data_IF_417558948465
#
_entry.id   IF_417558948465
#
_cell.length_a   1.000
_cell.length_b   1.000
_cell.length_c   1.000
_cell.angle_alpha   90.00
_cell.angle_beta   90.00
_cell.angle_gamma   90.00
#
_symmetry.space_group_name_H-M   'P 1'
#
loop_
_entity.id
_entity.type
_entity.pdbx_description
1 polymer ?
#
# COMPACT_ATOMS: atom_id res chain seq x y z
N UNK A 1 -12.67 68.61 54.03
CA UNK A 1 -11.54 68.32 53.39
C UNK A 1 -11.52 66.86 54.01
N UNK A 2 -11.32 65.92 52.69
CA UNK A 2 -11.38 64.34 52.90
C UNK A 2 -12.78 63.97 52.61
N UNK A 3 -13.23 63.07 51.91
CA UNK A 3 -12.57 62.21 50.49
C UNK A 3 -13.41 61.57 49.51
N UNK A 4 -12.93 61.67 48.17
CA UNK A 4 -13.70 61.26 47.00
C UNK A 4 -13.05 60.00 47.14
N UNK A 5 -13.78 58.56 47.17
CA UNK A 5 -13.51 57.21 46.59
C UNK A 5 -13.53 56.63 45.30
N UNK A 6 -12.25 56.43 44.80
CA UNK A 6 -12.40 56.18 43.69
C UNK A 6 -13.11 55.36 42.86
N UNK A 7 -13.71 55.53 41.91
CA UNK A 7 -13.92 54.60 40.77
C UNK A 7 -12.79 53.94 40.10
N UNK A 8 -12.64 52.70 39.84
CA UNK A 8 -12.52 51.46 38.77
C UNK A 8 -11.44 51.77 37.62
N UNK A 9 -10.33 50.63 37.91
CA UNK A 9 -9.47 50.21 37.27
C UNK A 9 -9.98 49.53 35.69
N UNK A 10 -10.06 49.56 34.61
CA UNK A 10 -11.21 49.35 33.49
C UNK A 10 -10.80 47.49 33.23
N UNK A 11 -11.30 46.62 33.19
CA UNK A 11 -11.34 45.22 32.66
C UNK A 11 -11.19 46.02 31.10
N UNK A 12 -9.78 45.33 30.62
CA UNK A 12 -9.41 45.72 29.15
C UNK A 12 -8.35 44.42 28.80
N UNK A 13 -8.59 43.19 28.70
CA UNK A 13 -7.88 42.01 28.10
C UNK A 13 -8.03 40.63 27.60
N UNK A 14 -9.90 41.23 27.28
CA UNK A 14 -10.12 39.93 26.27
C UNK A 14 -9.61 39.49 25.31
N UNK A 15 -9.26 40.29 24.30
CA UNK A 15 -10.14 40.97 22.99
C UNK A 15 -7.95 40.73 22.26
N UNK A 16 -6.73 40.66 22.93
CA UNK A 16 -5.15 40.38 22.52
C UNK A 16 -5.67 39.25 22.67
N UNK A 17 -5.89 38.19 23.69
CA UNK A 17 -5.96 36.72 24.02
C UNK A 17 -6.65 36.08 23.15
N UNK A 18 -8.05 36.46 22.29
CA UNK A 18 -9.13 35.64 21.56
C UNK A 18 -7.82 36.22 20.18
N UNK A 19 -7.16 36.77 19.87
CA UNK A 19 -6.53 37.30 18.64
C UNK A 19 -5.41 36.75 18.67
N UNK A 20 -4.36 36.23 19.28
CA UNK A 20 -3.35 35.82 19.51
C UNK A 20 -3.75 34.06 19.54
N UNK A 21 -4.84 33.53 20.22
CA UNK A 21 -5.36 32.47 19.80
C UNK A 21 -5.75 31.90 18.66
N UNK A 22 -6.78 32.77 17.62
CA UNK A 22 -6.70 32.86 16.43
C UNK A 22 -5.42 32.37 15.59
N UNK A 23 -4.25 33.55 16.14
CA UNK A 23 -3.21 33.30 14.95
C UNK A 23 -2.56 32.19 14.90
N UNK A 24 -2.54 31.40 16.25
CA UNK A 24 -1.72 30.52 16.36
C UNK A 24 -2.55 29.52 15.82
N UNK A 25 -3.89 29.08 16.29
CA UNK A 25 -5.09 28.02 15.40
C UNK A 25 -4.84 27.80 14.06
N UNK A 26 -4.37 28.89 13.32
CA UNK A 26 -4.05 29.68 12.16
C UNK A 26 -3.09 29.00 11.50
N UNK A 27 -1.97 29.05 12.10
CA UNK A 27 -0.41 28.81 12.03
C UNK A 27 -0.47 27.68 12.27
N UNK A 28 -0.96 27.04 13.02
CA UNK A 28 -0.82 25.42 13.56
C UNK A 28 -1.93 24.57 12.21
N UNK A 29 -3.23 25.13 11.76
CA UNK A 29 -4.01 24.50 10.61
C UNK A 29 -3.02 24.82 9.28
N UNK A 30 -1.73 25.86 8.69
CA UNK A 30 -1.02 25.92 7.91
C UNK A 30 0.22 25.06 8.19
N UNK A 31 0.34 24.44 9.56
CA UNK A 31 1.52 23.66 9.37
C UNK A 31 1.08 22.38 9.91
N UNK A 32 0.28 22.28 10.25
CA UNK A 32 -0.61 20.73 10.08
C UNK A 32 -1.19 20.55 8.53
N UNK A 33 -1.01 21.19 7.75
CA UNK A 33 -1.09 21.31 5.74
C UNK A 33 -1.94 19.85 5.88
N UNK A 34 -3.28 20.32 4.96
CA UNK A 34 -3.43 19.07 4.07
C UNK A 34 -2.75 18.40 3.93
N UNK A 35 -2.29 16.75 4.57
CA UNK A 35 -1.93 15.71 3.60
C UNK A 35 -2.94 15.49 2.21
N UNK A 36 -2.61 16.38 1.32
CA UNK A 36 -2.79 16.16 0.26
C UNK A 36 -2.47 14.72 -0.53
N UNK A 37 -3.34 13.87 -0.75
CA UNK A 37 -3.48 12.44 -0.58
C UNK A 37 -2.21 11.98 -1.51
N UNK A 38 -0.94 11.56 -0.84
CA UNK A 38 -0.24 11.79 -1.95
C UNK A 38 -0.15 10.85 -3.13
N UNK A 39 0.24 11.09 -4.21
CA UNK A 39 0.01 10.39 -5.71
C UNK A 39 0.15 9.27 -5.57
N UNK A 40 -0.80 8.19 -5.67
CA UNK A 40 -0.90 6.85 -5.44
C UNK A 40 0.16 6.65 -6.02
N UNK A 41 1.34 5.62 -5.13
CA UNK A 41 2.78 5.03 -5.76
C UNK A 41 2.04 3.59 -6.29
N UNK A 42 1.42 3.55 -7.79
CA UNK A 42 1.05 2.71 -8.65
C UNK A 42 1.41 2.78 -9.39
N UNK A 43 1.60 1.38 -10.86
CA UNK A 43 2.00 1.29 -11.43
C UNK A 43 3.01 1.98 -12.66
N UNK A 44 1.82 3.74 -12.66
CA UNK A 44 2.70 4.48 -13.44
C UNK A 44 3.59 5.50 -12.35
N UNK A 45 3.35 5.19 -11.16
CA UNK A 45 4.16 6.14 -10.63
C UNK A 45 5.75 5.19 -10.70
N UNK A 46 5.44 3.94 -9.94
CA UNK A 46 7.18 3.20 -10.64
C UNK A 46 7.41 3.41 -11.75
N UNK A 47 6.93 3.33 -13.30
CA UNK A 47 7.67 3.91 -14.38
C UNK A 47 8.03 4.54 -14.74
N UNK A 48 7.47 5.98 -14.15
CA UNK A 48 7.99 7.26 -14.26
C UNK A 48 9.15 7.73 -13.42
N UNK A 49 9.19 6.95 -12.10
CA UNK A 49 10.56 6.99 -11.10
C UNK A 49 11.60 6.12 -11.63
N UNK A 50 11.27 4.71 -11.87
CA UNK A 50 11.94 3.15 -11.76
C UNK A 50 11.65 2.49 -12.99
N UNK A 51 11.88 3.36 -14.26
CA UNK A 51 11.82 2.79 -15.40
C UNK A 51 12.17 1.37 -15.59
N UNK A 52 13.03 0.67 -15.57
CA UNK A 52 14.07 -0.73 -15.30
C UNK A 52 13.37 -1.92 -14.60
N UNK A 53 13.04 -1.03 -13.54
CA UNK A 53 12.52 -2.09 -12.59
C UNK A 53 11.20 -2.33 -12.57
N UNK A 54 10.10 -1.42 -13.03
CA UNK A 54 9.20 -0.97 -13.94
C UNK A 54 9.02 -2.53 -14.49
N UNK A 55 9.61 -2.00 -15.85
CA UNK A 55 9.72 -3.54 -17.04
C UNK A 55 9.89 -4.65 -15.98
N UNK A 56 10.73 -5.17 -15.50
CA UNK A 56 11.03 -6.03 -15.10
C UNK A 56 10.17 -6.50 -13.83
N UNK A 57 9.52 -5.65 -13.20
CA UNK A 57 8.43 -6.31 -12.60
C UNK A 57 7.12 -6.37 -13.22
N UNK A 58 6.66 -5.21 -13.50
CA UNK A 58 5.46 -5.18 -14.43
C UNK A 58 5.31 -5.99 -15.66
N UNK A 59 6.55 -6.31 -16.37
CA UNK A 59 6.48 -6.98 -17.71
C UNK A 59 7.78 -8.14 -17.62
N UNK A 60 7.10 -8.77 -16.60
CA UNK A 60 8.06 -9.94 -15.93
C UNK A 60 7.91 -10.89 -17.14
N UNK A 61 9.02 -11.99 -17.18
CA UNK A 61 8.66 -13.22 -18.21
C UNK A 61 7.54 -13.90 -18.26
N UNK A 62 6.78 -13.79 -17.18
CA UNK A 62 5.37 -14.63 -16.98
C UNK A 62 4.35 -13.16 -17.03
N UNK A 63 3.08 -13.08 -17.32
CA UNK A 63 1.86 -12.80 -17.06
C UNK A 63 1.03 -13.35 -16.08
N UNK A 64 1.01 -12.92 -14.73
CA UNK A 64 -0.17 -13.71 -14.70
C UNK A 64 -1.75 -13.17 -14.99
N UNK A 65 -2.77 -14.20 -14.55
CA UNK A 65 -3.78 -14.27 -15.17
C UNK A 65 -5.14 -14.27 -14.03
N UNK A 66 -6.25 -13.74 -14.38
CA UNK A 66 -7.25 -14.26 -13.40
C UNK A 66 -7.76 -16.20 -13.51
N UNK A 67 -7.61 -16.85 -12.04
CA UNK A 67 -8.16 -17.84 -12.35
C UNK A 67 -8.72 -18.43 -10.87
N UNK A 68 -10.30 -18.75 -10.90
CA UNK A 68 -11.49 -18.89 -9.97
C UNK A 68 -10.79 -17.47 -9.52
N UNK A 69 -10.76 -18.13 -8.25
CA UNK A 69 -11.06 -16.63 -6.93
C UNK A 69 -10.09 -16.06 -6.58
N UNK A 70 -8.51 -16.28 -7.46
CA UNK A 70 -7.52 -15.42 -7.33
C UNK A 70 -6.84 -15.31 -8.93
N UNK A 71 -5.62 -15.38 -8.59
CA UNK A 71 -4.61 -15.06 -9.88
C UNK A 71 -3.69 -16.45 -9.92
N UNK A 72 -3.47 -16.72 -11.34
CA UNK A 72 -2.31 -18.00 -11.34
C UNK A 72 -1.43 -17.63 -12.68
N UNK A 73 0.03 -17.74 -12.92
CA UNK A 73 1.16 -17.61 -13.86
C UNK A 73 0.73 -19.13 -14.36
N UNK A 74 1.41 -18.84 -15.57
CA UNK A 74 0.96 -19.85 -16.45
C UNK A 74 2.39 -20.89 -16.15
N UNK A 75 2.61 -21.50 -16.12
CA UNK A 75 3.86 -22.91 -15.76
C UNK A 75 4.32 -23.73 -17.00
N UNK A 76 5.55 -23.19 -17.71
CA UNK A 76 6.23 -24.07 -18.26
C UNK A 76 6.05 -25.19 -18.49
N UNK A 77 5.82 -25.76 -19.42
CA UNK A 77 5.17 -27.40 -19.74
C UNK A 77 6.76 -27.93 -18.87
N UNK A 78 7.86 -27.94 -19.11
CA UNK A 78 8.86 -28.42 -18.57
C UNK A 78 9.41 -28.50 -17.41
N UNK A 79 8.89 -27.34 -16.87
CA UNK A 79 8.88 -27.07 -14.86
C UNK A 79 7.63 -28.31 -14.68
N UNK A 80 6.62 -28.15 -15.09
CA UNK A 80 5.94 -29.00 -14.81
C UNK A 80 5.75 -30.50 -14.41
N UNK A 81 6.52 -30.79 -15.92
CA UNK A 81 7.10 -32.96 -15.43
C UNK A 81 8.01 -32.50 -14.82
N UNK A 82 8.89 -31.68 -15.02
CA UNK A 82 10.42 -32.16 -13.43
C UNK A 82 9.52 -32.06 -12.33
N UNK A 83 8.47 -31.00 -12.04
CA UNK A 83 7.37 -31.11 -10.57
C UNK A 83 6.66 -31.75 -10.58
N UNK A 84 5.74 -32.88 -11.99
CA UNK A 84 5.15 -33.88 -11.59
C UNK A 84 5.31 -34.80 -10.26
N UNK A 85 6.33 -35.24 -10.17
CA UNK A 85 6.83 -36.29 -9.45
C UNK A 85 6.30 -35.49 -7.90
N UNK A 86 6.77 -34.16 -7.36
CA UNK A 86 6.83 -33.66 -6.50
C UNK A 86 5.49 -32.40 -6.45
N UNK A 87 4.21 -32.77 -6.65
CA UNK A 87 3.37 -32.05 -5.87
C UNK A 87 2.99 -31.15 -6.60
N UNK A 88 4.13 -30.85 -8.38
CA UNK A 88 3.54 -29.22 -8.62
C UNK A 88 2.01 -29.10 -9.12
N UNK A 89 1.11 -28.41 -8.19
CA UNK A 89 -0.11 -27.52 -8.34
C UNK A 89 0.44 -26.19 -8.50
N UNK A 90 -0.27 -25.16 -10.00
CA UNK A 90 -0.19 -24.31 -9.86
C UNK A 90 -0.29 -23.86 -8.83
N UNK A 91 0.32 -22.72 -8.35
CA UNK A 91 0.47 -21.99 -7.41
C UNK A 91 -0.75 -20.89 -7.53
N UNK A 92 -1.27 -20.27 -6.89
CA UNK A 92 -2.50 -19.48 -6.85
C UNK A 92 -2.56 -18.23 -5.67
N UNK A 93 -2.34 -16.90 -6.27
CA UNK A 93 -2.67 -15.56 -5.36
C UNK A 93 -3.82 -15.57 -4.87
N UNK A 94 -3.76 -15.14 -3.80
CA UNK A 94 -5.16 -14.87 -3.60
C UNK A 94 -6.05 -13.51 -4.12
N UNK A 95 -7.42 -13.33 -4.41
CA UNK A 95 -8.17 -12.42 -4.53
C UNK A 95 -7.68 -10.97 -3.53
N UNK A 96 -7.83 -11.70 -2.57
CA UNK A 96 -7.83 -10.63 -1.55
C UNK A 96 -6.02 -10.05 -1.15
N UNK A 97 -6.00 -9.82 -0.74
CA UNK A 97 -4.39 -8.95 -0.67
C UNK A 97 -4.02 -9.51 0.87
N UNK A 98 -4.89 -9.59 1.85
CA UNK A 98 -4.41 -10.02 3.29
C UNK A 98 -4.50 -11.51 3.80
N UNK A 99 -4.76 -12.13 2.12
CA UNK A 99 -4.39 -13.85 2.27
C UNK A 99 -3.51 -14.40 2.12
N UNK A 100 -3.69 -15.50 1.98
CA UNK A 100 -1.98 -16.11 2.17
C UNK A 100 -1.66 -16.72 0.51
N UNK A 101 -0.64 -16.60 0.11
CA UNK A 101 -0.37 -17.79 -1.50
C UNK A 101 0.12 -18.73 -0.58
N UNK A 102 -0.33 -20.63 -0.87
CA UNK A 102 -0.15 -21.22 -0.35
C UNK A 102 0.52 -22.13 -1.54
N UNK A 103 1.52 -22.71 -0.74
CA UNK A 103 2.61 -23.16 -1.37
C UNK A 103 2.70 -24.82 -1.19
N UNK A 104 2.19 -25.65 -2.33
CA UNK A 104 2.94 -27.24 -1.61
C UNK A 104 4.09 -27.23 -1.87
N UNK A 105 4.76 -28.58 -0.71
CA UNK A 105 5.62 -29.11 -0.80
C UNK A 105 5.68 -30.59 -1.43
N UNK A 106 7.07 -30.40 -1.58
CA UNK A 106 7.40 -32.94 -2.09
C UNK A 106 6.55 -33.31 -1.09
N UNK A 107 6.89 -32.97 0.26
CA UNK A 107 7.08 -33.97 1.58
C UNK A 107 4.97 -34.00 1.75
N UNK A 108 4.29 -33.31 1.40
CA UNK A 108 3.07 -32.91 1.42
C UNK A 108 2.46 -32.01 2.19
N UNK A 109 3.91 -31.41 2.88
CA UNK A 109 3.40 -30.12 3.89
C UNK A 109 2.84 -28.64 2.97
N UNK A 110 1.98 -27.82 3.43
CA UNK A 110 2.17 -26.44 2.91
C UNK A 110 2.69 -25.55 3.76
N UNK A 111 3.08 -24.34 2.64
CA UNK A 111 3.87 -23.29 3.25
C UNK A 111 3.04 -21.67 2.86
N UNK A 112 2.61 -21.45 3.35
CA UNK A 112 1.35 -19.92 3.44
C UNK A 112 2.32 -18.51 3.64
N UNK A 113 2.96 -17.75 2.64
CA UNK A 113 2.81 -17.13 2.51
C UNK A 113 1.91 -15.33 2.72
N UNK A 114 1.92 -14.66 3.12
CA UNK A 114 1.49 -13.25 3.23
C UNK A 114 2.26 -12.19 3.30
N UNK A 115 1.82 -11.03 2.32
CA UNK A 115 2.77 -9.65 2.44
C UNK A 115 2.17 -8.98 3.67
N UNK A 116 2.54 -8.33 4.92
CA UNK A 116 2.52 -7.53 5.83
C UNK A 116 2.30 -6.39 5.01
N UNK A 117 0.22 -6.43 5.70
CA UNK A 117 0.02 -4.75 5.80
C UNK A 117 -0.98 -4.50 3.70
N UNK A 118 -0.63 -5.99 3.10
CA UNK A 118 -1.18 -5.73 1.89
C UNK A 118 -3.15 -5.95 2.23
N UNK A 119 -4.02 -4.94 1.56
CA UNK A 119 -5.54 -5.19 1.78
C UNK A 119 -6.02 -4.85 0.10
N UNK A 120 -7.35 -5.36 0.76
CA UNK A 120 -7.74 -5.01 -0.50
C UNK A 120 -8.43 -5.87 -1.65
N UNK A 121 -8.58 -6.14 -2.80
CA UNK A 121 -8.81 -6.91 -3.61
C UNK A 121 -7.21 -6.81 -4.52
N UNK A 122 -6.83 -7.89 -5.16
CA UNK A 122 -5.57 -7.64 -5.84
C UNK A 122 -5.90 -7.15 -7.52
N UNK A 123 -5.28 -6.78 -8.22
CA UNK A 123 -5.68 -6.32 -9.87
C UNK A 123 -4.32 -6.98 -10.73
N UNK A 124 -4.53 -6.93 -12.02
CA UNK A 124 -3.56 -7.18 -12.86
C UNK A 124 -3.01 -5.90 -13.15
N UNK A 125 -1.56 -5.74 -13.04
CA UNK A 125 -1.50 -4.23 -13.48
C UNK A 125 -0.13 -4.69 -14.91
N UNK A 126 -0.51 -4.50 -15.83
CA UNK A 126 0.82 -5.71 -17.10
C UNK A 126 1.00 -6.37 -17.18
N UNK A 127 0.31 -7.36 -16.19
CA UNK A 127 1.14 -8.92 -16.25
C UNK A 127 1.54 -9.29 -14.75
N UNK A 128 1.59 -8.52 -13.43
CA UNK A 128 2.33 -8.23 -12.04
C UNK A 128 0.75 -8.25 -11.76
N UNK A 129 0.51 -8.99 -10.50
CA UNK A 129 -0.45 -8.78 -9.31
C UNK A 129 -0.09 -7.63 -8.53
N UNK A 130 -1.05 -7.06 -8.38
CA UNK A 130 -0.78 -5.56 -7.57
C UNK A 130 -2.05 -5.42 -6.06
N UNK A 131 -1.23 -5.54 -5.21
CA UNK A 131 -2.01 -5.55 -3.80
C UNK A 131 -2.06 -3.83 -3.20
N UNK A 132 -3.35 -3.07 -2.48
CA UNK A 132 -2.99 -1.87 -2.45
C UNK A 132 -2.21 -2.38 -0.70
N UNK A 133 -1.17 -1.12 -0.32
CA UNK A 133 -0.68 -0.99 0.91
C UNK A 133 -0.53 -0.26 1.55
N UNK A 134 -0.30 -0.07 2.77
CA UNK A 134 0.05 1.27 3.40
C UNK A 134 0.90 1.86 2.78
N UNK A 135 0.76 3.26 2.17
CA UNK A 135 2.18 3.88 1.61
C UNK A 135 2.42 3.10 0.18
N UNK A 136 0.80 2.92 -0.85
CA UNK A 136 1.12 2.28 -2.13
C UNK A 136 0.95 1.17 -2.32
N UNK A 137 1.36 0.28 -3.37
CA UNK A 137 1.19 -0.65 -4.02
C UNK A 137 2.47 -1.87 -3.99
N UNK A 138 1.97 -3.31 -3.30
CA UNK A 138 3.16 -4.45 -3.43
C UNK A 138 2.77 -5.07 -4.99
N UNK A 139 3.58 -5.49 -5.45
CA UNK A 139 3.86 -5.89 -6.79
C UNK A 139 4.50 -7.20 -7.28
N UNK A 140 3.55 -8.34 -7.51
CA UNK A 140 4.37 -9.56 -7.59
C UNK A 140 4.40 -10.10 -9.16
N UNK A 141 5.60 -10.59 -9.65
CA UNK A 141 5.89 -10.81 -10.77
C UNK A 141 5.93 -12.21 -10.48
N UNK A 142 5.76 -12.88 -11.52
CA UNK A 142 6.33 -14.51 -11.85
C UNK A 142 7.41 -14.25 -12.95
N UNK A 143 8.18 -15.26 -12.39
CA UNK A 143 9.89 -16.38 -12.71
C UNK A 143 9.22 -17.39 -13.42
N UNK A 144 10.12 -17.63 -14.54
CA UNK A 144 9.99 -19.17 -15.24
C UNK A 144 10.50 -20.15 -14.62
N UNK A 145 11.05 -19.43 -13.66
CA UNK A 145 11.34 -20.88 -12.35
C UNK A 145 10.54 -21.10 -11.14
N UNK A 146 10.01 -19.71 -11.05
CA UNK A 146 9.28 -19.41 -9.61
C UNK A 146 9.24 -17.70 -9.61
N UNK A 147 9.37 -17.53 -8.27
CA UNK A 147 9.76 -15.97 -7.88
C UNK A 147 10.31 -15.67 -7.16
#
# INVERSE_FOLDING_TARGET
>A
MKGFEMPMAGSARPLGRFALAIFWTVMLALLLGCSEAADPLDARFLRRQFPEQADAILQGPLAFAPAGDGFEAPQPLDVRLDRAGAGGLPFRFPRDGDGAVRFSLPDGSEAQVRELGATGAGEIEEGAVAYARAGGTSFWTALEDGY
#
